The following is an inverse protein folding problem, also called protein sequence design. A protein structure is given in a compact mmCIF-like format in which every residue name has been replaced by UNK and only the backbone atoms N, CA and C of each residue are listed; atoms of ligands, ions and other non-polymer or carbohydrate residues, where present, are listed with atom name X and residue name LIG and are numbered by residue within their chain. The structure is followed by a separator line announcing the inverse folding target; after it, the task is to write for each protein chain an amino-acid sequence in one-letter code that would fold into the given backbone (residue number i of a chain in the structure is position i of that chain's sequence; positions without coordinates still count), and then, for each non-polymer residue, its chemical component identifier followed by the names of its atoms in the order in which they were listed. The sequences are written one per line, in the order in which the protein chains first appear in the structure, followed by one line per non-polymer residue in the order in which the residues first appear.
data_IF_355765392893
#
_entry.id   IF_355765392893
#
_cell.length_a   1.000
_cell.length_b   1.000
_cell.length_c   1.000
_cell.angle_alpha   90.00
_cell.angle_beta   90.00
_cell.angle_gamma   90.00
#
_symmetry.space_group_name_H-M   'P 1'
#
loop_
_entity.id
_entity.type
_entity.pdbx_description
1 polymer ?
#
# COMPACT_ATOMS: atom_id res chain seq x y z
N UNK A 1 -3.73 4.22 19.19
CA UNK A 1 -4.49 4.81 19.56
C UNK A 1 -4.87 6.13 18.89
N UNK A 2 -3.61 7.26 18.53
CA UNK A 2 -3.59 8.58 17.99
C UNK A 2 -3.89 8.75 16.46
N UNK A 3 -3.52 7.69 15.80
CA UNK A 3 -4.32 7.48 13.97
C UNK A 3 -5.58 7.40 14.09
N UNK A 4 -5.91 6.38 15.02
CA UNK A 4 -7.60 6.34 15.18
C UNK A 4 -8.38 7.29 15.43
N UNK A 5 -8.35 7.88 16.39
CA UNK A 5 -8.73 9.33 16.89
C UNK A 5 -8.65 10.11 15.66
N UNK A 6 -7.50 10.14 15.29
CA UNK A 6 -7.34 11.48 13.91
C UNK A 6 -8.15 10.74 12.63
N UNK A 7 -8.48 9.88 12.15
CA UNK A 7 -9.34 8.99 11.29
C UNK A 7 -10.96 9.56 12.16
N UNK A 8 -10.86 8.83 12.79
CA UNK A 8 -12.62 9.38 13.47
C UNK A 8 -12.92 10.88 13.88
N UNK A 9 -12.34 11.47 13.96
CA UNK A 9 -11.83 13.23 13.64
C UNK A 9 -12.35 13.48 12.21
N UNK A 10 -11.40 13.11 11.22
CA UNK A 10 -11.71 13.52 10.07
C UNK A 10 -13.05 13.07 8.98
N UNK A 11 -13.06 11.83 9.81
CA UNK A 11 -14.58 11.13 9.60
C UNK A 11 -15.71 11.81 9.62
N UNK A 12 -15.63 11.92 11.19
CA UNK A 12 -16.85 13.19 11.92
C UNK A 12 -16.89 14.44 10.95
N UNK A 13 -15.75 14.91 10.38
CA UNK A 13 -15.16 16.46 9.62
C UNK A 13 -16.12 15.93 8.49
N UNK A 14 -16.64 14.96 8.13
CA UNK A 14 -16.69 14.63 6.43
C UNK A 14 -15.69 14.87 5.63
N UNK A 15 -14.01 15.07 5.80
CA UNK A 15 -13.40 14.42 4.83
C UNK A 15 -13.14 13.39 3.88
N UNK A 16 -14.25 12.49 3.77
CA UNK A 16 -13.90 11.16 3.33
C UNK A 16 -15.20 11.44 1.76
N UNK A 17 -15.78 12.74 1.93
CA UNK A 17 -16.94 12.90 0.83
C UNK A 17 -16.12 14.10 0.48
N UNK A 18 -16.65 13.77 -1.03
CA UNK A 18 -16.90 14.82 -2.26
C UNK A 18 -17.70 16.05 -1.26
N UNK A 19 -16.76 17.76 -1.11
CA UNK A 19 -17.58 18.44 -1.16
C UNK A 19 -18.83 18.84 -1.66
N UNK A 20 -19.62 19.70 -1.50
CA UNK A 20 -20.63 19.94 -2.27
C UNK A 20 -20.44 20.88 -3.28
N UNK A 21 -20.79 20.95 -4.36
CA UNK A 21 -20.20 22.23 -5.31
C UNK A 21 -21.08 23.21 -4.36
N UNK A 22 -22.10 23.44 -3.81
CA UNK A 22 -23.48 24.48 -2.83
C UNK A 22 -21.74 24.99 -2.00
N UNK A 23 -21.27 24.49 -1.62
CA UNK A 23 -20.15 25.06 -0.17
C UNK A 23 -19.40 26.05 -0.62
N UNK A 24 -19.26 26.99 -1.47
CA UNK A 24 -19.02 27.38 -2.15
C UNK A 24 -17.10 28.07 -1.84
N UNK A 25 -16.83 26.83 -0.73
CA UNK A 25 -15.09 26.76 -0.79
C UNK A 25 -14.06 27.20 -1.68
N UNK A 26 -13.17 27.97 -0.78
CA UNK A 26 -11.87 27.85 -2.08
C UNK A 26 -11.18 26.39 -2.55
N UNK A 27 -10.42 26.42 -3.71
CA UNK A 27 -10.02 25.41 -4.17
C UNK A 27 -8.94 25.20 -3.54
N UNK A 28 -8.01 25.55 -2.61
CA UNK A 28 -7.37 25.27 -1.67
C UNK A 28 -7.85 24.50 -0.52
N UNK A 29 -8.64 24.60 -0.28
CA UNK A 29 -9.29 24.21 1.36
C UNK A 29 -9.81 23.00 0.76
N UNK A 30 -10.30 22.79 -0.41
CA UNK A 30 -10.93 21.25 -0.59
C UNK A 30 -9.82 20.59 -0.83
N UNK A 31 -8.97 21.12 -1.80
CA UNK A 31 -7.59 20.33 -2.00
C UNK A 31 -6.88 19.41 -0.39
N UNK A 32 -6.69 20.81 0.33
CA UNK A 32 -6.16 20.84 1.36
C UNK A 32 -6.99 19.53 2.53
N UNK A 33 -8.20 19.65 2.05
CA UNK A 33 -9.41 18.69 3.13
C UNK A 33 -9.54 17.08 2.23
N UNK A 34 -9.12 17.26 1.00
CA UNK A 34 -9.22 15.77 0.88
C UNK A 34 -7.65 15.19 0.64
N UNK A 35 -6.21 15.80 0.50
CA UNK A 35 -4.56 15.36 1.11
C UNK A 35 -5.24 15.20 2.07
N UNK A 36 -5.81 15.65 3.46
CA UNK A 36 -5.04 14.95 4.40
C UNK A 36 -6.01 14.27 5.01
N UNK A 37 -7.13 13.78 4.51
CA UNK A 37 -7.99 12.39 4.34
C UNK A 37 -6.86 11.43 3.59
N UNK A 38 -6.18 11.31 2.65
CA UNK A 38 -6.02 10.46 1.90
C UNK A 38 -4.24 10.04 2.43
N UNK A 39 -3.85 11.04 3.51
CA UNK A 39 -2.80 10.61 4.09
C UNK A 39 -3.15 10.03 5.44
N UNK A 40 -4.51 10.25 6.13
CA UNK A 40 -4.99 9.32 7.19
C UNK A 40 -4.84 7.91 6.89
N UNK A 41 -5.61 7.76 5.50
CA UNK A 41 -6.18 6.42 4.29
C UNK A 41 -4.99 6.48 4.52
N UNK A 42 -3.65 6.15 4.17
CA UNK A 42 -2.21 5.73 3.76
C UNK A 42 -2.11 5.37 5.19
N UNK A 43 -1.77 6.47 5.84
CA UNK A 43 -1.46 5.48 7.07
C UNK A 43 -2.19 4.56 8.42
N UNK A 44 -3.42 4.29 7.76
CA UNK A 44 -4.49 3.61 8.49
C UNK A 44 -4.23 2.33 7.66
N UNK A 45 -4.05 2.07 6.09
CA UNK A 45 -3.34 0.76 5.42
C UNK A 45 -2.31 0.28 6.38
N UNK A 46 -1.04 1.08 6.14
CA UNK A 46 -0.08 1.26 7.36
C UNK A 46 0.27 0.44 8.28
N UNK A 47 -0.67 0.98 9.31
CA UNK A 47 -0.67 0.61 10.22
C UNK A 47 -1.14 -0.62 10.46
N UNK A 48 -2.45 -1.02 9.78
CA UNK A 48 -3.44 -2.04 9.78
C UNK A 48 -2.58 -3.34 9.32
N UNK A 49 -1.85 -3.26 8.07
CA UNK A 49 -0.85 -4.47 7.41
C UNK A 49 -0.26 -4.67 8.50
N UNK A 50 0.72 -3.89 8.86
CA UNK A 50 2.14 -4.07 10.22
C UNK A 50 1.49 -4.69 11.57
N UNK A 51 0.08 -4.31 11.93
CA UNK A 51 -0.26 -4.66 12.88
C UNK A 51 -1.48 -6.12 12.84
N UNK A 52 -1.50 -6.57 12.05
CA UNK A 52 -2.12 -7.46 11.63
C UNK A 52 -3.73 -7.37 11.65
N UNK A 53 -4.84 -5.82 12.21
CA UNK A 53 -5.79 -5.62 12.50
C UNK A 53 -6.40 -4.76 11.27
N UNK A 54 -7.94 -5.16 11.23
CA UNK A 54 -9.15 -4.76 10.19
C UNK A 54 -8.03 -2.84 9.99
N UNK A 55 -8.30 -2.25 8.73
CA UNK A 55 -8.29 -1.19 8.53
C UNK A 55 -9.89 -0.02 9.43
N UNK A 56 -9.35 0.78 9.61
CA UNK A 56 -10.20 1.83 10.24
C UNK A 56 -11.48 2.54 9.69
N UNK A 57 -10.72 2.65 7.93
CA UNK A 57 -12.03 3.45 6.86
C UNK A 57 -12.22 2.08 5.88
N UNK A 58 -13.97 1.85 5.81
CA UNK A 58 -13.89 1.43 4.49
C UNK A 58 -14.19 2.58 3.69
N UNK A 59 -13.45 1.40 2.20
CA UNK A 59 -13.40 2.17 0.86
C UNK A 59 -14.87 2.49 0.70
N UNK A 60 -15.92 2.00 0.62
CA UNK A 60 -17.10 1.81 0.51
C UNK A 60 -18.07 3.02 1.12
N UNK A 61 -17.11 3.88 1.93
CA UNK A 61 -17.76 5.15 2.87
C UNK A 61 -16.98 5.86 2.11
N UNK A 62 -16.09 5.78 0.96
CA UNK A 62 -15.37 6.93 0.92
C UNK A 62 -15.40 7.50 -0.41
N UNK A 63 -16.24 8.94 -0.92
CA UNK A 63 -16.33 9.33 -1.69
C UNK A 63 -15.60 10.73 -2.95
N UNK A 64 -14.51 11.09 -1.47
CA UNK A 64 -13.96 12.20 -2.40
C UNK A 64 -12.72 11.19 -3.21
N UNK A 65 -12.74 12.52 -3.83
CA UNK A 65 -11.39 11.54 -4.79
C UNK A 65 -10.29 12.25 -4.92
N UNK A 66 -9.42 10.95 -4.73
CA UNK A 66 -8.17 10.69 -4.90
C UNK A 66 -7.12 11.95 -5.98
N UNK A 67 -5.98 12.76 -4.90
CA UNK A 67 -5.37 13.52 -6.10
C UNK A 67 -4.96 12.72 -7.28
N UNK A 68 -5.12 13.20 -8.39
CA UNK A 68 -4.55 12.78 -9.70
C UNK A 68 -3.34 13.71 -9.96
N UNK A 69 -2.23 12.93 -9.36
CA UNK A 69 -1.12 13.92 -9.63
C UNK A 69 -0.06 13.55 -10.02
N UNK A 70 0.52 12.55 -11.04
CA UNK A 70 1.70 11.86 -11.81
C UNK A 70 2.25 12.71 -12.59
N UNK A 71 1.53 13.96 -13.28
CA UNK A 71 2.04 14.99 -14.19
C UNK A 71 3.69 15.41 -13.80
N UNK A 72 4.61 15.60 -14.78
CA UNK A 72 5.81 16.06 -14.78
C UNK A 72 5.74 17.40 -13.92
N UNK A 73 4.99 18.37 -14.25
CA UNK A 73 5.18 19.99 -13.42
C UNK A 73 4.42 19.91 -11.83
N UNK A 74 4.26 18.64 -11.53
CA UNK A 74 3.53 19.22 -10.00
C UNK A 74 4.72 18.97 -8.83
N UNK A 75 4.85 19.31 -7.92
CA UNK A 75 5.55 19.23 -7.00
C UNK A 75 5.10 17.73 -6.20
N UNK A 76 7.42 18.17 -6.14
CA UNK A 76 7.51 16.59 -5.54
C UNK A 76 6.61 15.93 -4.24
N UNK A 77 5.82 16.59 -3.28
CA UNK A 77 5.27 16.14 -2.14
C UNK A 77 4.28 15.30 -3.19
N UNK A 78 3.16 16.07 -4.14
CA UNK A 78 2.42 15.77 -4.74
C UNK A 78 2.54 14.34 -4.88
N UNK A 79 3.45 14.23 -5.97
CA UNK A 79 3.94 13.08 -6.90
C UNK A 79 3.90 11.76 -5.34
N UNK A 80 4.81 12.18 -4.33
CA UNK A 80 4.94 11.00 -3.31
C UNK A 80 3.63 10.67 -2.65
N UNK A 81 2.87 11.73 -2.25
CA UNK A 81 1.59 11.63 -1.64
C UNK A 81 0.84 10.54 -2.67
N UNK A 82 0.74 10.65 -4.10
CA UNK A 82 0.00 9.95 -5.21
C UNK A 82 0.43 8.76 -5.15
N UNK A 83 1.61 8.13 -5.16
CA UNK A 83 1.82 7.13 -5.10
C UNK A 83 1.53 6.47 -4.18
N UNK A 84 2.16 6.73 -3.11
CA UNK A 84 1.84 6.36 -1.27
C UNK A 84 0.30 6.02 -1.60
N UNK A 85 -0.48 6.68 -1.67
CA UNK A 85 -2.54 6.70 -2.24
C UNK A 85 -2.61 5.43 -2.97
N UNK A 86 -1.97 5.47 -4.31
CA UNK A 86 -2.15 4.48 -4.82
C UNK A 86 -1.47 3.01 -4.29
N UNK A 87 -0.50 2.45 -3.78
CA UNK A 87 -0.35 1.67 -3.15
C UNK A 87 -0.93 1.26 -2.34
N UNK A 88 -1.71 2.33 -1.41
CA UNK A 88 -2.40 1.97 -0.27
C UNK A 88 -3.83 1.75 -0.50
N UNK A 89 -4.23 2.11 -1.85
CA UNK A 89 -5.61 1.10 -2.26
C UNK A 89 -5.87 -0.23 -2.96
N UNK A 90 -3.99 -0.32 -3.34
CA UNK A 90 -3.71 -2.16 -3.34
C UNK A 90 -3.51 -2.64 -2.24
N UNK A 91 -3.05 -2.34 -1.36
CA UNK A 91 -3.10 -2.95 -0.18
C UNK A 91 -4.25 -3.03 0.89
N UNK A 92 -5.45 -1.74 0.65
CA UNK A 92 -6.76 -2.18 0.66
C UNK A 92 -7.42 -3.26 0.08
N UNK A 93 -7.34 -3.67 -1.08
CA UNK A 93 -7.96 -4.67 -2.13
C UNK A 93 -7.16 -5.85 -1.97
N UNK A 94 -5.97 -5.81 -1.47
CA UNK A 94 -5.51 -7.03 -0.91
C UNK A 94 -6.03 -7.83 0.59
N UNK A 95 -6.15 -6.59 1.60
CA UNK A 95 -6.53 -6.83 2.52
C UNK A 95 -8.18 -7.43 2.56
N UNK A 96 -8.66 -6.55 1.83
CA UNK A 96 -10.43 -7.20 1.91
C UNK A 96 -10.76 -8.87 1.05
N UNK A 97 -9.63 -8.68 0.27
CA UNK A 97 -9.50 -10.25 -0.75
C UNK A 97 -9.01 -11.17 -0.42
N UNK A 98 -7.46 -10.92 0.93
CA UNK A 98 -7.02 -12.28 1.22
C UNK A 98 -7.02 -12.43 2.59
N UNK A 99 -6.82 -11.35 3.49
CA UNK A 99 -6.96 -11.16 4.60
C UNK A 99 -7.57 -10.91 5.36
N UNK A 100 -8.90 -10.44 4.80
CA UNK A 100 -10.59 -10.38 5.91
C UNK A 100 -10.84 -11.75 6.28
N UNK A 101 -11.66 -11.70 7.55
CA UNK A 101 -12.44 -12.42 8.32
C UNK A 101 -13.11 -13.26 7.07
N UNK A 102 -13.88 -12.68 5.49
CA UNK A 102 -14.73 -13.01 4.50
C UNK A 102 -13.72 -13.78 4.04
N UNK A 103 -12.34 -13.39 3.87
CA UNK A 103 -11.54 -14.25 2.71
C UNK A 103 -10.83 -15.76 2.94
N UNK A 104 -10.41 -15.21 4.48
CA UNK A 104 -10.16 -16.50 5.56
C UNK A 104 -10.59 -17.75 4.91
N UNK A 105 -12.23 -17.86 4.96
CA UNK A 105 -13.20 -18.63 4.22
C UNK A 105 -13.27 -18.79 2.62
N UNK A 106 -12.53 -18.19 1.73
CA UNK A 106 -12.58 -18.88 0.50
C UNK A 106 -11.88 -20.25 0.25
N UNK A 107 -12.42 -20.26 -1.25
CA UNK A 107 -11.42 -21.41 -1.57
C UNK A 107 -9.95 -21.60 -1.87
N UNK A 108 -8.80 -22.27 -2.23
CA UNK A 108 -7.53 -22.03 -2.14
C UNK A 108 -7.64 -21.77 -4.04
N UNK A 109 -8.41 -22.02 -4.91
CA UNK A 109 -8.50 -22.05 -6.00
C UNK A 109 -9.30 -19.84 -6.24
N UNK A 110 -9.79 -19.35 -5.34
CA UNK A 110 -10.00 -18.30 -5.65
C UNK A 110 -9.31 -17.45 -4.44
N UNK A 111 -8.45 -17.77 -3.63
CA UNK A 111 -7.61 -17.11 -2.86
C UNK A 111 -6.04 -17.39 -4.55
N UNK A 112 -5.42 -17.88 -4.66
CA UNK A 112 -4.46 -18.56 -5.67
C UNK A 112 -4.81 -17.23 -6.84
N UNK A 113 -6.23 -17.10 -7.38
CA UNK A 113 -6.37 -15.89 -8.09
C UNK A 113 -6.51 -14.76 -7.47
N UNK A 114 -6.79 -14.46 -6.63
CA UNK A 114 -6.98 -13.12 -6.14
C UNK A 114 -5.40 -12.66 -6.23
N UNK A 115 -4.33 -13.64 -5.76
CA UNK A 115 -2.73 -13.18 -5.34
C UNK A 115 -2.47 -13.08 -6.51
N UNK A 116 -2.90 -13.74 -7.98
CA UNK A 116 -2.35 -13.27 -9.40
C UNK A 116 -2.56 -12.02 -9.77
N UNK A 117 -4.37 -11.88 -9.36
CA UNK A 117 -5.19 -10.68 -10.24
C UNK A 117 -3.92 -9.45 -9.07
N UNK A 118 -4.00 -9.48 -7.82
CA UNK A 118 -3.04 -8.04 -6.97
C UNK A 118 -1.85 -8.16 -7.66
N UNK A 119 -1.53 -9.75 -8.19
CA UNK A 119 0.12 -9.03 -8.27
C UNK A 119 0.32 -8.45 -9.47
N UNK A 120 -0.68 -8.82 -10.98
CA UNK A 120 -0.52 -8.02 -11.68
C UNK A 120 -1.14 -6.69 -11.58
N UNK A 121 -2.11 -6.61 -11.03
CA UNK A 121 -2.21 -4.67 -10.45
C UNK A 121 -0.90 -3.86 -10.06
N UNK A 122 -0.34 -5.03 -9.28
CA UNK A 122 0.64 -3.67 -8.61
C UNK A 122 2.21 -3.80 -9.67
N UNK A 123 2.21 -4.72 -10.48
CA UNK A 123 3.10 -4.81 -11.53
C UNK A 123 3.03 -3.54 -12.59
N UNK A 124 1.53 -3.53 -12.99
CA UNK A 124 0.49 -2.34 -13.80
C UNK A 124 1.00 -1.12 -13.36
N UNK A 125 0.91 -0.95 -12.12
CA UNK A 125 1.08 0.24 -11.08
C UNK A 125 2.37 0.29 -11.30
N UNK A 126 3.63 -0.34 -11.00
CA UNK A 126 4.93 -0.21 -11.32
C UNK A 126 5.18 0.34 -12.41
N UNK A 127 4.37 0.05 -13.75
CA UNK A 127 5.03 0.26 -14.87
C UNK A 127 4.37 1.63 -15.11
N UNK A 128 3.06 1.78 -14.47
CA UNK A 128 3.03 3.44 -14.99
C UNK A 128 3.82 4.32 -14.24
N UNK A 129 4.52 4.25 -12.74
CA UNK A 129 5.61 5.07 -12.25
C UNK A 129 6.94 4.65 -13.08
N UNK A 130 7.27 4.06 -13.39
CA UNK A 130 8.57 3.41 -13.93
C UNK A 130 9.65 5.28 -14.66
N UNK A 131 8.85 5.52 -14.89
CA UNK A 131 8.86 6.99 -15.55
C UNK A 131 9.87 7.98 -14.47
N UNK A 132 9.03 8.26 -13.18
CA UNK A 132 9.33 8.54 -11.71
C UNK A 132 10.29 8.08 -10.99
N UNK A 133 10.17 6.42 -10.68
CA UNK A 133 11.19 5.53 -9.43
C UNK A 133 11.01 4.52 -10.22
N UNK A 134 12.05 4.03 -10.84
CA UNK A 134 12.68 2.35 -10.79
C UNK A 134 12.10 1.62 -9.78
N UNK A 135 11.31 0.68 -8.99
CA UNK A 135 11.23 0.08 -8.44
C UNK A 135 12.30 -1.41 -8.21
N UNK A 136 12.61 -1.44 -9.45
CA UNK A 136 13.81 -2.64 -9.51
C UNK A 136 15.00 -2.60 -9.07
N UNK A 137 15.45 -1.22 -9.31
CA UNK A 137 17.13 -0.81 -8.97
C UNK A 137 17.20 -0.85 -7.29
N UNK A 138 18.11 -1.38 -6.89
CA UNK A 138 18.35 -1.27 -6.10
C UNK A 138 18.95 0.34 -5.21
N UNK A 139 18.05 0.36 -4.07
CA UNK A 139 18.11 1.74 -3.38
C UNK A 139 19.62 2.15 -3.41
N UNK A 140 20.91 1.93 -3.54
CA UNK A 140 21.37 2.05 -2.89
C UNK A 140 22.45 2.97 -4.44
N UNK A 141 22.24 2.17 -5.39
CA UNK A 141 22.69 2.70 -6.44
C UNK A 141 21.72 4.03 -7.10
N UNK A 142 20.88 4.41 -6.82
CA UNK A 142 19.92 5.33 -7.20
C UNK A 142 20.39 6.58 -7.42
N UNK A 143 21.15 6.96 -8.48
CA UNK A 143 20.72 9.25 -8.35
C UNK A 143 19.80 9.69 -7.89
N UNK A 144 19.78 10.60 -7.36
CA UNK A 144 18.40 10.76 -6.18
C UNK A 144 17.74 11.28 -7.25
N UNK A 145 16.56 10.99 -7.19
CA UNK A 145 15.42 11.61 -7.99
C UNK A 145 15.36 13.12 -7.59
N UNK A 146 15.86 13.96 -8.65
CA UNK A 146 15.11 15.58 -8.49
C UNK A 146 13.43 15.74 -8.14
N UNK A 147 13.00 14.71 -8.27
CA UNK A 147 11.37 14.70 -7.76
C UNK A 147 10.71 14.66 -6.13
N UNK A 148 12.14 13.77 -5.53
CA UNK A 148 11.53 13.71 -3.83
C UNK A 148 12.53 13.62 -3.23
N UNK A 149 12.50 13.45 -1.78
CA UNK A 149 13.55 13.71 -0.68
C UNK A 149 14.04 11.91 -0.82
N UNK A 150 15.25 11.39 0.06
CA UNK A 150 15.40 10.33 0.00
C UNK A 150 14.67 9.56 1.15
N UNK A 151 14.15 10.10 2.28
CA UNK A 151 13.35 9.66 2.99
C UNK A 151 11.47 9.51 2.52
N UNK A 152 11.35 10.43 1.52
CA UNK A 152 10.00 10.08 0.76
C UNK A 152 10.53 8.52 0.02
N UNK A 153 11.51 8.40 -0.89
CA UNK A 153 12.43 7.80 -1.48
C UNK A 153 11.84 6.06 -1.16
N UNK A 154 12.86 6.28 0.06
CA UNK A 154 12.56 4.59 1.32
C UNK A 154 11.10 4.64 1.58
N UNK A 155 10.53 5.71 2.27
CA UNK A 155 9.31 5.44 2.28
C UNK A 155 7.94 4.66 0.99
N UNK A 156 8.41 4.95 -0.32
CA UNK A 156 7.63 4.76 -1.39
C UNK A 156 7.76 2.79 -1.66
N UNK A 157 9.32 2.58 -1.73
CA UNK A 157 10.07 1.07 -1.48
C UNK A 157 9.33 0.51 -0.49
N UNK A 158 9.53 0.81 0.87
CA UNK A 158 8.71 -0.06 1.82
C UNK A 158 7.45 0.02 1.54
N UNK A 159 6.87 0.83 1.13
CA UNK A 159 5.48 0.93 1.17
C UNK A 159 5.10 -0.17 0.10
N UNK A 160 5.74 -0.41 -1.53
CA UNK A 160 5.70 -1.08 -2.32
C UNK A 160 6.16 -2.97 -1.82
N UNK A 161 7.05 -2.88 -1.10
CA UNK A 161 7.61 -4.38 -0.90
C UNK A 161 6.52 -4.69 0.69
N UNK A 162 5.75 -4.08 1.47
CA UNK A 162 4.44 -4.28 2.37
C UNK A 162 3.28 -4.76 1.35
N UNK A 163 3.05 -3.82 0.20
CA UNK A 163 2.21 -4.57 -0.56
C UNK A 163 2.35 -6.16 -1.32
N UNK A 164 3.55 -6.06 -1.29
CA UNK A 164 4.51 -7.63 -2.31
C UNK A 164 4.07 -8.65 -0.86
N UNK A 165 4.41 -8.44 0.43
CA UNK A 165 4.09 -9.10 1.52
C UNK A 165 2.76 -9.46 1.59
N UNK A 166 1.94 -8.29 1.82
CA UNK A 166 -0.06 -8.49 2.08
C UNK A 166 -0.43 -9.58 1.12
N UNK A 167 0.29 -9.13 -0.08
CA UNK A 167 -0.34 -10.42 -1.74
C UNK A 167 0.25 -11.88 -1.31
N UNK A 168 1.18 -11.90 -1.08
CA UNK A 168 1.95 -13.21 -1.18
C UNK A 168 2.34 -14.36 -0.10
N UNK A 169 2.25 -13.54 1.41
CA UNK A 169 1.93 -14.04 2.57
C UNK A 169 1.18 -15.04 2.79
N UNK A 170 -0.31 -14.73 2.50
CA UNK A 170 -1.06 -15.78 2.44
C UNK A 170 -1.41 -16.87 2.00
N UNK A 171 -0.30 -17.35 0.79
CA UNK A 171 0.03 -18.59 0.44
C UNK A 171 1.20 -19.32 0.90
N UNK A 172 1.60 -18.40 2.17
CA UNK A 172 2.48 -19.37 2.69
C UNK A 172 2.58 -19.45 4.17
N UNK A 173 1.14 -19.65 4.62
CA UNK A 173 0.86 -19.79 6.21
C UNK A 173 0.63 -21.33 6.32
N UNK A 174 1.03 -21.79 7.32
CA UNK A 174 1.14 -23.26 7.51
C UNK A 174 -0.33 -23.66 7.63
N UNK A 175 -1.66 -23.13 7.87
CA UNK A 175 -2.79 -23.55 7.94
C UNK A 175 -3.60 -23.09 6.65
N UNK A 176 -2.94 -22.79 5.71
CA UNK A 176 -3.37 -22.94 4.14
C UNK A 176 -3.62 -24.12 3.85
N UNK A 177 -4.43 -24.34 4.07
CA UNK A 177 -4.91 -25.94 3.98
C UNK A 177 -4.85 -26.32 2.45
N UNK A 178 -3.86 -27.08 2.24
CA UNK A 178 -3.22 -27.73 0.90
C UNK A 178 -3.36 -29.22 1.54
N UNK A 179 -3.60 -29.61 2.77
CA UNK A 179 -3.12 -30.46 3.24
C UNK A 179 -4.40 -31.86 3.12
N UNK A 180 -5.29 -31.79 1.79
CA UNK A 180 -6.64 -32.55 1.92
C UNK A 180 -6.26 -32.91 0.57
N UNK A 181 -6.00 -32.10 -0.59
CA UNK A 181 -5.91 -32.08 -1.91
C UNK A 181 -5.52 -33.33 -2.78
N UNK A 182 -4.96 -33.66 -4.24
CA UNK A 182 -5.02 -34.19 -4.87
C UNK A 182 -4.52 -32.49 -6.37
N UNK A 183 -5.18 -31.34 -5.78
CA UNK A 183 -4.76 -30.37 -6.41
C UNK A 183 -3.64 -29.57 -5.97
N UNK A 184 -2.79 -30.04 -4.90
CA UNK A 184 -1.50 -29.45 -4.63
C UNK A 184 -0.81 -29.16 -5.98
N UNK A 185 -0.19 -30.18 -6.60
CA UNK A 185 0.07 -30.15 -8.48
C UNK A 185 0.48 -29.33 -9.13
N UNK A 186 -1.15 -28.66 -8.87
CA UNK A 186 -1.77 -27.94 -10.01
C UNK A 186 -1.25 -26.25 -9.10
N UNK A 187 -0.98 -26.27 -8.02
CA UNK A 187 -1.08 -24.90 -7.36
C UNK A 187 0.31 -24.86 -7.12
N UNK A 188 1.57 -25.42 -7.16
CA UNK A 188 2.36 -25.59 -6.45
C UNK A 188 3.56 -24.29 -7.71
N UNK A 189 4.06 -24.53 -8.92
CA UNK A 189 4.23 -23.10 -9.51
C UNK A 189 3.86 -21.56 -8.59
N UNK A 190 2.44 -21.49 -8.38
CA UNK A 190 2.35 -19.94 -7.53
C UNK A 190 2.98 -19.89 -6.02
N UNK A 191 2.84 -21.11 -5.81
CA UNK A 191 3.47 -20.70 -4.27
C UNK A 191 4.70 -20.78 -4.14
N UNK A 192 5.38 -21.31 -5.34
CA UNK A 192 6.78 -21.36 -5.58
C UNK A 192 7.65 -19.88 -5.76
N UNK A 193 6.41 -19.57 -6.83
CA UNK A 193 6.59 -18.12 -7.13
C UNK A 193 6.16 -17.16 -6.45
N UNK A 194 5.37 -16.97 -5.53
CA UNK A 194 5.23 -16.38 -4.45
C UNK A 194 6.45 -16.28 -3.20
N UNK A 195 7.02 -17.49 -3.20
CA UNK A 195 7.81 -18.04 -1.92
C UNK A 195 9.37 -17.28 -2.61
N UNK A 196 9.41 -17.54 -3.69
CA UNK A 196 10.64 -16.60 -4.49
C UNK A 196 10.37 -14.89 -4.64
N UNK A 197 9.50 -14.71 -4.39
CA UNK A 197 9.14 -13.28 -4.53
C UNK A 197 9.28 -12.60 -3.30
N UNK A 198 8.93 -13.29 -2.19
CA UNK A 198 8.77 -12.78 -0.67
C UNK A 198 10.36 -12.88 -0.26
N UNK A 199 11.21 -14.16 -0.65
CA UNK A 199 12.64 -14.68 -0.30
C UNK A 199 13.16 -13.21 -0.77
N UNK A 200 12.87 -12.75 -1.88
CA UNK A 200 14.03 -11.43 -2.99
C UNK A 200 13.23 -9.94 -2.55
N UNK A 201 11.72 -9.86 -1.96
CA UNK A 201 11.36 -8.63 -1.14
C UNK A 201 12.12 -8.51 0.22
N UNK A 202 12.10 -9.20 0.31
CA UNK A 202 12.67 -9.36 2.36
C UNK A 202 14.17 -8.67 2.16
N UNK A 203 15.16 -9.69 1.14
CA UNK A 203 16.60 -9.86 1.16
C UNK A 203 16.52 -8.13 0.55
N UNK A 204 16.11 -7.45 -0.03
CA UNK A 204 16.22 -5.63 -0.44
C UNK A 204 15.43 -5.20 0.16
N UNK A 205 14.46 -5.27 0.94
CA UNK A 205 14.12 -4.37 2.37
C UNK A 205 15.45 -4.58 3.02
N UNK A 206 16.11 -5.72 3.96
CA UNK A 206 16.67 -5.52 4.92
C UNK A 206 18.10 -5.03 4.37
N UNK A 207 18.83 -5.30 2.91
CA UNK A 207 19.60 -4.20 2.50
C UNK A 207 18.96 -2.62 2.53
N UNK A 208 18.27 -2.27 2.06
CA UNK A 208 17.91 -0.89 2.05
C UNK A 208 17.26 -0.41 3.95
N UNK A 209 17.38 -1.36 4.61
CA UNK A 209 17.51 -0.64 6.01
C UNK A 209 18.76 0.06 6.13
N UNK A 210 19.62 -0.06 5.86
CA UNK A 210 20.89 0.34 6.29
C UNK A 210 21.10 2.13 5.82
N UNK A 211 20.18 2.40 4.61
CA UNK A 211 19.56 3.49 4.61
C UNK A 211 18.59 4.06 5.26
N UNK A 212 18.06 3.83 6.39
CA UNK A 212 16.89 4.57 7.23
C UNK A 212 18.53 4.64 8.42
N UNK A 213 18.50 5.83 8.32
CA UNK A 213 19.28 6.66 9.91
C UNK A 213 18.70 6.44 11.46
N UNK A 214 19.41 5.74 12.29
CA UNK A 214 18.41 5.58 13.26
C UNK A 214 19.80 6.51 14.00
N UNK A 215 19.08 7.71 15.07
CA UNK A 215 19.62 8.30 15.63
C UNK A 215 19.07 8.35 17.25
N UNK A 216 19.63 8.60 18.07
CA UNK A 216 18.96 9.11 19.90
C UNK A 216 17.36 10.08 19.80
N UNK A 217 17.41 10.77 18.61
CA UNK A 217 16.76 11.38 18.33
C UNK A 217 14.80 10.91 17.64
N UNK A 218 15.62 9.78 17.10
CA UNK A 218 14.81 9.15 16.09
C UNK A 218 13.34 8.26 17.06
N UNK A 219 12.34 8.67 17.04
CA UNK A 219 10.89 7.84 17.71
C UNK A 219 11.15 6.53 18.02
N UNK A 220 11.54 5.98 18.30
CA UNK A 220 11.91 4.61 19.07
C UNK A 220 10.16 4.10 19.25
N UNK A 221 9.31 3.74 18.83
CA UNK A 221 7.93 3.13 19.06
C UNK A 221 7.91 2.33 20.40
#
# INVERSE_FOLDING_TARGET
MLASNAVRLAISKGLHRQPASTWNRPQHETRKRSKLFWILYTLDRQIASRSGRPPAIDDDDISCDAPETLLPADSSSDTFCTICIKLSQIQSRAYKRLSSARALRQSAEELIRAVAELHEEVILFKRTINHIIDLDEQLDEMPMPRMMTMFQLIMVYFLYYSVLFDIHTPLMLPWFHLTGSKRFDTFHPQVQNSCAIIARTARVAILGCRLVQLDANTPVL
#
